data_IF_310467019040
#
_entry.id   IF_310467019040
#
_cell.length_a   1.000
_cell.length_b   1.000
_cell.length_c   1.000
_cell.angle_alpha   90.00
_cell.angle_beta   90.00
_cell.angle_gamma   90.00
#
_symmetry.space_group_name_H-M   'P 1'
#
loop_
_entity.id
_entity.type
_entity.pdbx_description
1 polymer ?
#
# COMPACT_ATOMS: atom_id res chain seq x y z
N UNK A 1 1.54 17.17 -12.31
CA UNK A 1 0.68 17.43 -11.86
C UNK A 1 -0.58 16.92 -11.94
N UNK A 2 -1.61 15.80 -10.92
CA UNK A 2 -2.44 15.56 -11.17
C UNK A 2 -3.28 15.70 -10.17
N UNK A 3 -5.19 16.34 -10.45
CA UNK A 3 -6.38 16.11 -9.55
C UNK A 3 -6.20 14.64 -9.78
N UNK A 4 -6.68 13.76 -8.95
CA UNK A 4 -7.38 12.78 -8.00
C UNK A 4 -8.42 12.28 -7.57
N UNK A 5 -8.65 11.03 -7.61
CA UNK A 5 -9.94 11.19 -6.66
C UNK A 5 -9.07 9.82 -6.07
N UNK A 6 -8.54 10.08 -5.13
CA UNK A 6 -7.85 8.81 -4.12
C UNK A 6 -8.49 7.58 -3.60
N UNK A 7 -8.14 7.51 -2.76
CA UNK A 7 -9.42 6.33 -1.77
C UNK A 7 -10.23 7.01 -0.72
N UNK A 8 -9.98 8.36 -0.62
CA UNK A 8 -10.72 9.17 0.31
C UNK A 8 -12.36 9.14 -0.34
N UNK A 9 -13.29 9.51 1.21
CA UNK A 9 -14.26 10.00 0.74
C UNK A 9 -14.79 10.90 -0.49
N UNK A 10 -15.83 11.00 -0.95
CA UNK A 10 -16.19 11.78 -2.23
C UNK A 10 -16.33 13.23 -1.97
N UNK A 11 -16.07 14.20 -0.46
CA UNK A 11 -15.98 15.27 -0.28
C UNK A 11 -14.20 15.83 -0.13
N UNK A 12 -13.71 14.80 0.00
CA UNK A 12 -12.19 14.92 -0.24
C UNK A 12 -12.28 15.20 -1.97
N UNK A 13 -10.59 16.33 -2.29
CA UNK A 13 -10.32 16.17 -3.24
C UNK A 13 -8.78 15.86 -3.37
N UNK A 14 -8.17 14.74 -4.16
CA UNK A 14 -6.63 14.90 -4.28
C UNK A 14 -5.95 15.65 -5.28
N UNK A 15 -4.89 15.91 -4.85
CA UNK A 15 -4.16 16.68 -5.64
C UNK A 15 -2.55 16.15 -5.09
N UNK A 16 -1.69 15.52 -5.95
CA UNK A 16 -0.58 14.95 -6.27
C UNK A 16 0.19 15.98 -7.17
N UNK A 17 1.70 16.37 -6.91
CA UNK A 17 2.48 16.72 -7.80
C UNK A 17 3.66 16.18 -8.64
N UNK A 18 3.84 15.87 -9.59
CA UNK A 18 5.34 14.71 -9.52
C UNK A 18 6.59 15.90 -10.40
N UNK A 19 7.68 15.60 -10.05
CA UNK A 19 8.80 15.83 -10.59
C UNK A 19 9.37 15.98 -11.81
N UNK A 20 10.02 15.83 -12.45
CA UNK A 20 10.46 15.49 -14.07
C UNK A 20 11.06 14.03 -14.25
N UNK A 21 11.10 13.22 -12.60
CA UNK A 21 11.43 12.04 -12.81
C UNK A 21 10.19 11.16 -12.64
N UNK A 22 8.89 11.93 -12.90
CA UNK A 22 8.11 10.67 -12.69
C UNK A 22 7.30 10.42 -10.90
N UNK A 23 8.51 10.98 -10.27
CA UNK A 23 8.33 11.10 -8.43
C UNK A 23 7.61 11.66 -7.86
N UNK A 24 6.38 11.77 -7.13
CA UNK A 24 5.72 12.36 -6.21
C UNK A 24 6.82 13.39 -5.17
N UNK A 25 6.56 14.61 -5.41
CA UNK A 25 7.47 15.90 -4.80
C UNK A 25 7.57 15.32 -3.11
N UNK A 26 8.74 15.01 -2.63
CA UNK A 26 9.53 15.01 -1.58
C UNK A 26 8.98 16.35 -0.34
N UNK A 27 8.87 16.27 0.49
CA UNK A 27 8.95 17.73 1.74
C UNK A 27 9.42 18.69 1.12
N UNK A 28 10.88 18.22 1.13
CA UNK A 28 12.12 19.39 0.35
C UNK A 28 11.49 20.21 -0.94
N UNK A 29 10.91 19.88 -1.98
CA UNK A 29 10.63 20.32 -3.16
C UNK A 29 8.78 20.58 -3.06
N UNK A 30 8.42 19.90 -2.22
CA UNK A 30 7.08 20.23 -2.13
C UNK A 30 6.55 21.80 -1.18
N UNK A 31 7.53 22.02 -0.11
CA UNK A 31 7.78 23.12 1.54
C UNK A 31 8.12 24.08 -0.08
N UNK A 32 8.89 24.45 -0.94
CA UNK A 32 9.06 25.36 -2.42
C UNK A 32 7.85 26.07 -2.82
N UNK A 33 6.72 24.57 -3.56
CA UNK A 33 5.54 24.84 -3.82
C UNK A 33 4.62 25.82 -2.73
N UNK A 34 4.33 24.84 -1.75
CA UNK A 34 3.37 25.49 -0.77
C UNK A 34 3.88 27.04 -0.54
N UNK A 35 4.99 27.35 -0.39
CA UNK A 35 5.10 28.81 -0.45
C UNK A 35 4.91 29.42 -1.80
N UNK A 36 4.58 29.47 -3.05
CA UNK A 36 4.32 29.95 -3.86
C UNK A 36 2.56 29.99 -3.99
N UNK A 37 1.94 28.78 -3.00
CA UNK A 37 0.49 29.03 -3.14
C UNK A 37 0.08 29.53 -2.04
N UNK A 38 0.68 29.57 -1.10
CA UNK A 38 0.36 30.99 0.39
C UNK A 38 0.89 31.87 0.21
N UNK A 39 1.55 32.47 -0.90
CA UNK A 39 1.44 33.72 -1.25
C UNK A 39 0.44 34.62 -2.54
N UNK A 40 -0.67 33.27 -2.88
CA UNK A 40 -1.74 33.92 -3.52
C UNK A 40 -2.99 34.25 -2.50
N UNK A 41 -2.72 36.05 -2.68
CA UNK A 41 -4.22 36.70 -1.83
C UNK A 41 -5.15 36.46 -2.34
N UNK A 42 -4.99 36.87 -3.80
CA UNK A 42 -7.02 36.54 -4.23
C UNK A 42 -6.79 35.70 -5.85
N UNK A 43 -7.92 34.85 -5.75
CA UNK A 43 -7.92 33.65 -6.92
C UNK A 43 -8.16 34.07 -8.48
N UNK A 44 -8.63 35.70 -8.21
CA UNK A 44 -9.45 36.13 -9.04
C UNK A 44 -8.67 36.86 -9.85
N UNK A 45 -6.97 36.56 -9.06
CA UNK A 45 -5.86 37.40 -10.47
C UNK A 45 -4.97 35.98 -10.80
N UNK A 46 -5.81 34.38 -10.45
CA UNK A 46 -5.05 33.53 -11.13
C UNK A 46 -5.52 33.45 -12.78
N UNK A 47 -4.30 33.42 -13.48
CA UNK A 47 -4.62 33.24 -14.90
C UNK A 47 -5.91 32.17 -15.46
N UNK A 48 -6.39 32.20 -15.97
CA UNK A 48 -7.73 31.31 -16.56
C UNK A 48 -7.65 31.21 -17.59
N UNK A 49 -7.05 31.41 -18.91
CA UNK A 49 -6.90 31.52 -20.18
C UNK A 49 -5.57 31.19 -20.28
N UNK A 50 -5.18 29.84 -20.89
CA UNK A 50 -3.92 29.35 -21.32
C UNK A 50 -4.53 29.22 -23.10
N UNK A 51 -3.54 28.79 -23.84
CA UNK A 51 -3.07 28.36 -25.32
C UNK A 51 -3.50 27.23 -25.40
N UNK A 52 -4.77 26.81 -26.20
CA UNK A 52 -4.92 26.02 -26.81
C UNK A 52 -3.90 25.05 -27.43
N UNK A 53 -2.83 25.56 -27.81
CA UNK A 53 -1.81 24.66 -28.33
C UNK A 53 -0.98 24.16 -27.51
N UNK A 54 -0.94 24.64 -26.58
CA UNK A 54 -0.48 23.85 -25.02
C UNK A 54 -0.65 22.79 -24.41
N UNK A 55 -2.02 22.32 -25.32
CA UNK A 55 -2.70 21.27 -24.64
C UNK A 55 -3.19 19.75 -25.38
N UNK A 56 -2.21 19.08 -25.44
CA UNK A 56 -1.84 17.60 -25.76
C UNK A 56 -2.81 16.76 -25.22
N UNK A 57 -3.80 16.03 -25.94
CA UNK A 57 -4.64 15.10 -25.47
C UNK A 57 -3.62 13.35 -25.69
N UNK A 58 -3.02 12.98 -24.94
CA UNK A 58 -2.32 11.09 -24.94
C UNK A 58 -3.86 10.34 -25.59
N UNK A 59 -3.43 9.67 -26.90
CA UNK A 59 -3.89 8.90 -26.90
C UNK A 59 -3.85 7.30 -26.65
N UNK A 60 -4.39 6.44 -27.09
CA UNK A 60 -4.45 5.02 -26.93
C UNK A 60 -3.07 4.44 -26.67
N UNK A 61 -2.23 5.03 -28.06
CA UNK A 61 -0.66 4.88 -27.89
C UNK A 61 0.09 4.90 -26.83
N UNK A 62 -0.16 5.87 -26.26
CA UNK A 62 0.43 6.14 -24.50
C UNK A 62 0.13 4.89 -23.90
N UNK A 63 -1.33 4.49 -23.74
CA UNK A 63 -1.66 3.11 -23.19
C UNK A 63 -1.43 2.32 -23.55
N UNK A 64 -1.06 2.04 -24.57
CA UNK A 64 -0.78 0.65 -25.03
C UNK A 64 0.76 0.61 -24.70
N UNK A 65 1.71 1.73 -24.84
CA UNK A 65 3.28 1.76 -24.35
C UNK A 65 2.94 1.66 -22.69
N UNK A 66 2.18 1.76 -21.98
CA UNK A 66 2.37 1.49 -20.45
C UNK A 66 1.76 0.18 -20.54
N UNK A 67 1.06 -0.43 -20.88
CA UNK A 67 0.73 -1.80 -21.04
C UNK A 67 1.58 -2.97 -21.24
N UNK A 68 2.49 -2.26 -22.18
CA UNK A 68 3.68 -3.31 -22.32
C UNK A 68 4.82 -3.06 -21.49
N UNK A 69 5.15 -1.82 -21.04
CA UNK A 69 5.94 -1.28 -19.98
C UNK A 69 5.63 -2.46 -19.05
N UNK A 70 4.31 -2.45 -18.44
CA UNK A 70 4.06 -2.84 -17.40
C UNK A 70 3.99 -4.61 -17.60
N UNK A 71 3.68 -5.16 -18.73
CA UNK A 71 4.10 -6.57 -18.98
C UNK A 71 5.10 -7.08 -18.87
N UNK A 72 6.17 -6.45 -19.33
CA UNK A 72 7.53 -6.91 -18.95
C UNK A 72 8.01 -7.46 -17.36
N UNK A 73 6.94 -7.01 -16.56
CA UNK A 73 7.52 -7.33 -14.89
C UNK A 73 6.55 -8.73 -14.75
N UNK A 74 5.84 -9.13 -16.12
CA UNK A 74 5.06 -10.55 -16.10
C UNK A 74 6.06 -11.70 -15.97
N UNK A 75 5.86 -12.57 -15.07
CA UNK A 75 6.09 -13.73 -14.42
C UNK A 75 6.40 -15.16 -15.47
N UNK A 76 5.02 -15.34 -15.38
CA UNK A 76 4.16 -16.57 -16.02
C UNK A 76 4.52 -16.10 -17.91
N UNK A 77 4.30 -14.77 -18.33
CA UNK A 77 4.74 -14.42 -19.82
C UNK A 77 3.69 -15.23 -20.90
N UNK A 78 2.72 -14.78 -20.13
CA UNK A 78 1.16 -15.38 -21.01
C UNK A 78 0.86 -17.12 -20.29
N UNK A 79 1.65 -17.98 -20.12
CA UNK A 79 1.48 -19.21 -19.61
C UNK A 79 1.08 -19.41 -18.30
N UNK A 80 -0.57 -18.56 -18.55
CA UNK A 80 -1.65 -19.66 -17.23
C UNK A 80 -2.49 -19.98 -17.45
N UNK A 81 -3.09 -20.51 -16.54
CA UNK A 81 -3.97 -21.44 -16.90
C UNK A 81 -5.71 -20.81 -16.69
N UNK A 82 -6.89 -21.41 -15.60
CA UNK A 82 -7.61 -21.02 -15.74
C UNK A 82 -8.18 -20.91 -14.44
N UNK A 83 -7.50 -19.22 -13.82
CA UNK A 83 -7.77 -18.44 -13.29
C UNK A 83 -9.03 -17.49 -13.66
N UNK A 84 -10.42 -18.34 -12.39
CA UNK A 84 -11.57 -17.06 -12.86
C UNK A 84 -11.73 -16.30 -12.18
N UNK A 85 -11.48 -14.69 -12.18
CA UNK A 85 -10.89 -13.79 -11.52
C UNK A 85 -12.25 -12.51 -11.66
N UNK A 86 -12.70 -12.32 -10.49
CA UNK A 86 -13.91 -10.88 -10.43
C UNK A 86 -12.75 -9.75 -9.98
N UNK A 87 -13.37 -8.54 -11.13
CA UNK A 87 -12.39 -7.32 -10.94
C UNK A 87 -13.55 -6.29 -10.47
N UNK A 88 -13.18 -5.37 -9.56
CA UNK A 88 -14.11 -4.02 -9.55
C UNK A 88 -12.80 -2.74 -9.56
N UNK A 89 -13.15 -1.75 -10.56
CA UNK A 89 -12.44 -0.46 -10.53
C UNK A 89 -12.62 0.65 -9.65
N UNK A 90 -14.06 -0.07 -8.70
CA UNK A 90 -15.20 0.88 -7.47
C UNK A 90 -15.07 1.72 -8.43
N UNK A 91 -15.73 2.43 -9.24
CA UNK A 91 -16.13 3.10 -9.80
C UNK A 91 -14.85 4.39 -10.36
N UNK A 92 -13.45 3.84 -10.66
CA UNK A 92 -12.13 4.63 -10.96
C UNK A 92 -11.53 4.67 -12.24
N UNK A 93 -10.22 5.00 -12.51
CA UNK A 93 -9.57 4.88 -13.80
C UNK A 93 -8.93 3.55 -14.35
N UNK A 94 -9.07 2.47 -12.85
CA UNK A 94 -8.04 0.92 -13.64
C UNK A 94 -8.90 0.29 -14.66
N UNK A 95 -10.45 0.66 -14.46
CA UNK A 95 -11.14 -0.31 -15.44
C UNK A 95 -10.44 -0.82 -16.28
N UNK A 96 -10.06 0.21 -17.40
CA UNK A 96 -9.39 -0.09 -18.53
C UNK A 96 -8.29 -0.83 -18.75
N UNK A 97 -7.12 -0.22 -18.33
CA UNK A 97 -5.75 -0.54 -18.22
C UNK A 97 -5.71 -1.67 -16.89
N UNK A 98 -6.38 -1.97 -16.23
CA UNK A 98 -6.36 -3.63 -15.47
C UNK A 98 -6.67 -4.63 -16.40
N UNK A 99 -8.06 -4.23 -17.11
CA UNK A 99 -8.81 -5.47 -17.61
C UNK A 99 -7.60 -5.56 -18.95
N UNK A 100 -7.06 -4.46 -19.27
CA UNK A 100 -5.91 -5.17 -20.50
C UNK A 100 -4.66 -5.65 -20.37
N UNK A 101 -4.30 -5.39 -19.45
CA UNK A 101 -2.73 -6.18 -18.85
C UNK A 101 -3.70 -7.57 -18.66
N UNK A 102 -4.63 -7.28 -17.41
CA UNK A 102 -4.96 -9.10 -17.30
C UNK A 102 -5.14 -10.16 -18.78
N UNK A 103 -6.18 -9.45 -19.61
CA UNK A 103 -6.20 -9.87 -21.15
C UNK A 103 -4.58 -10.21 -22.02
N UNK A 104 -3.72 -9.14 -21.02
CA UNK A 104 -2.66 -9.43 -21.77
C UNK A 104 -1.26 -10.43 -21.34
N UNK A 105 -1.81 -10.73 -20.03
CA UNK A 105 -0.97 -11.58 -19.51
C UNK A 105 -1.67 -12.86 -19.52
N UNK A 106 -2.84 -13.16 -21.04
CA UNK A 106 -3.51 -14.21 -21.04
C UNK A 106 -4.63 -14.59 -20.09
N UNK A 107 -5.47 -14.12 -19.27
CA UNK A 107 -6.30 -14.55 -18.98
C UNK A 107 -7.37 -13.77 -19.33
N UNK A 108 -8.05 -14.85 -19.78
CA UNK A 108 -9.68 -15.23 -20.43
C UNK A 108 -11.03 -14.95 -19.79
N UNK A 109 -10.74 -15.33 -17.99
CA UNK A 109 -11.80 -15.48 -17.46
C UNK A 109 -12.14 -14.43 -16.25
N UNK A 110 -12.05 -13.27 -16.81
CA UNK A 110 -12.52 -11.71 -15.83
C UNK A 110 -13.99 -11.47 -15.84
N UNK A 111 -14.76 -11.28 -14.71
CA UNK A 111 -15.69 -10.88 -14.54
C UNK A 111 -15.50 -9.21 -13.88
N UNK A 112 -16.57 -8.57 -14.52
CA UNK A 112 -16.66 -7.32 -13.77
C UNK A 112 -17.92 -7.02 -12.79
N UNK A 113 -17.62 -6.35 -12.21
CA UNK A 113 -18.80 -5.51 -10.91
C UNK A 113 -19.29 -4.68 -12.32
N UNK A 114 -20.81 -4.72 -13.05
CA UNK A 114 -20.98 -4.07 -13.61
C UNK A 114 -21.68 -3.04 -12.69
N UNK A 115 -22.08 -2.82 -11.86
CA UNK A 115 -22.24 -1.67 -11.05
C UNK A 115 -21.23 -0.40 -10.65
N UNK A 116 -19.96 -0.98 -10.23
CA UNK A 116 -18.81 -0.31 -10.11
C UNK A 116 -17.92 -0.20 -11.37
N UNK A 117 -18.27 -0.47 -12.65
CA UNK A 117 -17.48 -0.32 -13.81
C UNK A 117 -17.19 0.82 -14.13
N UNK A 118 -18.44 1.62 -14.29
CA UNK A 118 -18.19 2.73 -14.77
C UNK A 118 -17.56 4.52 -13.70
N UNK A 119 -16.62 5.29 -14.08
CA UNK A 119 -16.25 6.62 -13.46
C UNK A 119 -17.45 7.54 -12.43
N UNK A 120 -17.45 6.89 -10.94
CA UNK A 120 -18.77 8.04 -10.94
C UNK A 120 -18.20 8.94 -9.36
N UNK A 121 -17.72 10.25 -9.38
CA UNK A 121 -17.40 10.29 -8.24
C UNK A 121 -18.30 10.75 -6.95
N UNK A 122 -19.33 10.25 -7.12
CA UNK A 122 -20.14 10.24 -5.98
C UNK A 122 -19.93 8.63 -5.07
N UNK A 123 -18.89 7.68 -6.02
CA UNK A 123 -18.97 6.43 -5.54
C UNK A 123 -20.53 5.69 -4.84
N UNK A 124 -21.43 5.52 -5.47
CA UNK A 124 -22.67 5.19 -5.17
C UNK A 124 -23.20 3.95 -4.39
N UNK A 125 -21.76 2.73 -4.19
CA UNK A 125 -21.99 1.98 -3.95
C UNK A 125 -20.95 1.65 -2.65
N UNK A 126 -20.53 2.30 -2.09
CA UNK A 126 -19.82 2.35 -0.70
C UNK A 126 -19.64 3.69 -0.41
N UNK A 127 -19.06 2.90 1.18
CA UNK A 127 -19.10 4.25 1.88
C UNK A 127 -17.54 5.26 1.64
N UNK A 128 -16.50 4.61 1.14
CA UNK A 128 -15.64 5.02 0.51
C UNK A 128 -14.37 4.34 -0.51
N UNK A 129 -14.12 5.04 -1.42
CA UNK A 129 -13.67 3.57 -2.70
C UNK A 129 -12.32 3.27 -2.32
N UNK A 130 -11.89 2.78 -0.78
CA UNK A 130 -10.67 2.34 -0.63
C UNK A 130 -10.72 0.27 -0.54
N UNK A 131 -9.58 -0.11 -1.40
CA UNK A 131 -10.04 -1.20 -1.12
C UNK A 131 -9.38 -2.26 0.46
N UNK A 132 -8.98 -1.37 1.43
CA UNK A 132 -8.66 -1.67 2.63
C UNK A 132 -9.75 -2.16 3.47
N UNK A 133 -11.09 -1.25 2.96
CA UNK A 133 -12.23 -1.11 3.52
C UNK A 133 -12.93 -2.81 2.82
N UNK A 134 -13.92 -3.54 4.26
CA UNK A 134 -14.53 -4.15 3.57
C UNK A 134 -15.65 -3.85 2.27
N UNK A 135 -16.27 -3.15 2.82
CA UNK A 135 -17.17 -2.74 2.11
C UNK A 135 -17.24 -3.02 0.59
N UNK A 136 -15.95 -1.93 0.02
CA UNK A 136 -15.59 -1.84 -1.11
C UNK A 136 -15.16 -2.98 -2.04
N UNK A 137 -14.96 -3.94 -1.41
CA UNK A 137 -15.07 -5.33 -2.44
C UNK A 137 -16.36 -6.37 -1.95
N UNK A 138 -17.46 -6.35 -1.59
CA UNK A 138 -18.56 -6.78 -1.17
C UNK A 138 -19.33 -7.53 -2.13
N UNK A 139 -19.64 -6.05 -2.97
CA UNK A 139 -20.04 -6.74 -4.95
C UNK A 139 -19.76 -7.84 -5.36
N UNK A 140 -18.26 -7.91 -5.48
CA UNK A 140 -16.89 -8.39 -6.29
C UNK A 140 -17.08 -9.81 -5.55
N UNK A 141 -16.95 -9.38 -4.20
CA UNK A 141 -17.19 -10.96 -3.66
C UNK A 141 -18.68 -11.98 -3.37
N UNK A 142 -19.83 -11.05 -3.92
CA UNK A 142 -21.36 -11.34 -3.96
C UNK A 142 -21.16 -12.15 -5.47
N UNK A 143 -20.50 -11.08 -6.50
CA UNK A 143 -20.56 -12.10 -8.10
C UNK A 143 -19.96 -13.28 -7.97
N UNK A 144 -18.69 -12.86 -7.04
CA UNK A 144 -17.67 -14.34 -7.04
C UNK A 144 -18.61 -15.54 -6.39
N UNK A 145 -19.38 -15.41 -5.44
CA UNK A 145 -19.73 -16.35 -4.94
C UNK A 145 -20.78 -16.88 -6.04
N UNK A 146 -21.29 -16.13 -6.11
CA UNK A 146 -22.32 -16.23 -7.01
C UNK A 146 -21.83 -17.34 -9.08
N UNK A 147 -20.57 -16.83 -9.21
CA UNK A 147 -19.84 -17.93 -10.37
C UNK A 147 -18.81 -18.82 -9.93
N UNK A 148 -18.77 -18.69 -8.61
CA UNK A 148 -17.75 -19.63 -8.59
C UNK A 148 -16.00 -18.81 -8.47
N UNK A 149 -15.89 -17.91 -8.58
CA UNK A 149 -14.78 -17.05 -8.80
C UNK A 149 -13.62 -17.50 -7.89
N UNK A 150 -12.35 -18.01 -8.21
CA UNK A 150 -10.98 -18.29 -7.24
C UNK A 150 -11.03 -16.88 -6.39
N UNK A 151 -10.82 -15.87 -7.23
CA UNK A 151 -10.32 -14.68 -6.57
C UNK A 151 -11.24 -13.26 -7.26
N UNK A 152 -11.11 -12.17 -6.00
CA UNK A 152 -11.34 -10.66 -6.20
C UNK A 152 -10.54 -10.07 -5.98
N UNK A 153 -10.51 -8.77 -6.81
CA UNK A 153 -9.22 -8.12 -6.73
C UNK A 153 -10.45 -6.66 -7.13
N UNK A 154 -9.77 -5.38 -6.35
CA UNK A 154 -10.55 -4.55 -6.20
C UNK A 154 -9.16 -3.18 -6.19
N UNK A 155 -9.30 -2.14 -6.85
CA UNK A 155 -8.51 -0.89 -7.15
C UNK A 155 -9.07 0.37 -6.76
N UNK A 156 -8.86 1.18 -6.64
CA UNK A 156 -9.11 2.45 -5.73
C UNK A 156 -9.26 3.36 -7.20
N UNK A 157 -10.04 4.80 -6.72
CA UNK A 157 -10.05 5.26 -8.18
C UNK A 157 -9.28 5.92 -8.95
N UNK A 158 -7.63 6.35 -8.79
CA UNK A 158 -6.76 6.57 -9.38
C UNK A 158 -5.65 5.63 -9.26
N UNK A 159 -6.15 4.19 -9.08
CA UNK A 159 -5.67 2.73 -9.30
C UNK A 159 -3.89 3.01 -8.89
N UNK A 160 -3.56 3.11 -8.05
CA UNK A 160 -2.66 3.02 -7.59
C UNK A 160 -2.75 2.38 -6.09
N UNK A 161 -4.06 2.01 -5.67
CA UNK A 161 -4.61 0.79 -4.77
C UNK A 161 -4.59 -0.42 -5.14
N UNK A 162 -4.57 -1.70 -4.48
CA UNK A 162 -5.39 -2.83 -5.03
C UNK A 162 -5.06 -3.55 -3.90
N UNK A 163 -7.04 -4.35 -3.49
CA UNK A 163 -6.45 -5.28 -2.46
C UNK A 163 -7.69 -6.40 -3.49
N UNK A 164 -7.49 -7.60 -2.56
CA UNK A 164 -8.27 -9.09 -2.97
C UNK A 164 -8.71 -9.78 -2.03
N UNK A 165 -9.40 -10.25 -2.26
CA UNK A 165 -10.22 -11.63 -1.29
C UNK A 165 -9.93 -13.38 -1.99
N UNK A 166 -9.85 -13.66 -1.41
CA UNK A 166 -9.56 -15.24 -2.26
C UNK A 166 -10.42 -16.20 -1.25
N UNK A 167 -11.05 -17.04 -2.64
CA UNK A 167 -11.80 -18.17 -2.35
C UNK A 167 -10.94 -19.40 -1.67
N UNK A 168 -11.42 -19.70 -0.44
CA UNK A 168 -10.53 -20.56 0.65
C UNK A 168 -11.62 -21.56 1.51
N UNK A 169 -11.68 -22.66 1.57
CA UNK A 169 -12.55 -23.27 2.37
C UNK A 169 -14.38 -22.75 1.90
N UNK A 170 -14.60 -22.46 0.58
CA UNK A 170 -15.90 -22.45 0.54
C UNK A 170 -16.07 -20.97 0.94
N UNK A 171 -15.41 -19.48 1.63
CA UNK A 171 -15.40 -19.06 1.87
C UNK A 171 -14.14 -17.42 1.10
N UNK A 172 -14.49 -16.48 0.90
CA UNK A 172 -13.80 -15.45 0.03
C UNK A 172 -13.42 -14.65 1.18
N UNK A 173 -12.01 -15.01 1.86
CA UNK A 173 -10.53 -14.21 2.68
C UNK A 173 -10.01 -12.97 2.13
N UNK A 174 -10.45 -11.96 2.78
CA UNK A 174 -9.37 -10.43 2.90
C UNK A 174 -8.51 -10.94 3.09
N UNK A 175 -7.37 -10.14 2.51
CA UNK A 175 -5.77 -10.39 2.39
C UNK A 175 -5.32 -9.12 2.81
N UNK A 176 -4.71 -8.64 3.95
CA UNK A 176 -4.46 -7.03 4.26
C UNK A 176 -3.02 -6.57 3.42
N UNK A 177 -3.22 -5.59 3.33
CA UNK A 177 -1.66 -4.72 2.47
C UNK A 177 -0.24 -5.82 2.82
N UNK A 178 -0.19 -5.55 3.90
CA UNK A 178 1.28 -6.02 4.87
C UNK A 178 1.17 -7.75 4.32
N UNK A 179 0.45 -8.78 4.37
CA UNK A 179 0.36 -10.00 4.01
C UNK A 179 0.58 -10.29 2.35
N UNK A 180 -0.60 -9.03 1.30
CA UNK A 180 -0.49 -9.19 0.14
C UNK A 180 0.98 -8.64 -0.35
N UNK A 181 1.18 -8.23 0.46
CA UNK A 181 3.19 -7.42 0.45
C UNK A 181 4.17 -8.63 0.66
N UNK A 182 4.20 -10.00 1.70
CA UNK A 182 4.27 -10.60 1.40
C UNK A 182 4.54 -11.44 0.82
N UNK A 183 3.64 -12.15 0.30
CA UNK A 183 3.31 -12.95 -0.86
C UNK A 183 3.72 -12.69 -2.27
N UNK A 184 3.75 -10.89 -2.62
CA UNK A 184 4.71 -10.98 -3.71
C UNK A 184 6.29 -11.26 -3.16
N UNK A 185 6.36 -10.45 -2.32
CA UNK A 185 7.81 -10.63 -2.20
C UNK A 185 7.85 -11.75 -1.96
N UNK A 186 7.81 -13.01 -1.69
CA UNK A 186 7.73 -14.46 -1.52
C UNK A 186 7.80 -15.01 -3.03
N UNK A 187 6.67 -14.11 -3.81
CA UNK A 187 6.47 -15.06 -5.32
C UNK A 187 7.41 -14.35 -6.62
N UNK A 188 7.70 -13.29 -6.44
CA UNK A 188 8.97 -12.36 -7.27
C UNK A 188 10.29 -12.37 -6.59
N UNK A 189 10.94 -13.00 -5.68
CA UNK A 189 11.79 -13.42 -5.51
C UNK A 189 11.94 -15.18 -5.85
N UNK A 190 11.01 -15.81 -5.41
CA UNK A 190 11.14 -17.12 -5.95
C UNK A 190 11.29 -17.04 -7.78
N UNK A 191 10.57 -16.19 -7.72
CA UNK A 191 10.56 -16.63 -9.61
C UNK A 191 11.96 -15.86 -10.38
N UNK A 192 12.19 -14.43 -9.75
CA UNK A 192 13.36 -14.38 -10.13
C UNK A 192 15.03 -15.14 -9.63
N UNK A 193 15.28 -15.92 -8.92
CA UNK A 193 15.56 -16.56 -8.13
C UNK A 193 17.41 -16.55 -8.76
N UNK A 194 18.01 -16.94 -9.98
CA UNK A 194 19.14 -16.76 -10.44
C UNK A 194 19.62 -15.12 -10.88
N UNK A 195 17.99 -14.71 -11.18
CA UNK A 195 18.46 -13.39 -11.78
C UNK A 195 18.89 -12.61 -10.30
N UNK A 196 18.87 -13.04 -9.10
CA UNK A 196 18.85 -11.80 -8.22
C UNK A 196 20.31 -11.46 -7.83
N UNK A 197 20.60 -10.33 -7.63
CA UNK A 197 21.74 -10.05 -7.45
C UNK A 197 22.07 -9.41 -5.83
N UNK A 198 23.49 -9.54 -5.53
CA UNK A 198 23.86 -8.54 -4.19
C UNK A 198 23.38 -6.95 -3.96
N UNK A 199 22.90 -6.27 -5.15
CA UNK A 199 22.49 -4.84 -5.50
C UNK A 199 20.83 -4.93 -5.71
N UNK A 200 20.08 -6.40 -5.33
CA UNK A 200 18.78 -6.28 -5.63
C UNK A 200 17.98 -6.42 -4.38
N UNK A 201 17.34 -4.72 -4.33
CA UNK A 201 16.69 -4.68 -2.89
C UNK A 201 15.26 -4.51 -3.07
N UNK A 202 14.31 -4.88 -1.87
CA UNK A 202 12.80 -4.49 -1.69
C UNK A 202 13.10 -2.99 -0.23
N UNK A 203 12.17 -2.16 -0.93
CA UNK A 203 12.19 -1.08 -0.40
C UNK A 203 10.11 -0.95 0.36
N UNK A 204 9.92 -0.73 1.55
CA UNK A 204 9.10 -0.90 2.39
C UNK A 204 9.12 0.27 3.79
N UNK A 205 7.70 0.37 4.05
CA UNK A 205 7.98 1.56 5.06
C UNK A 205 8.31 1.50 6.73
N UNK A 206 8.92 2.29 7.57
CA UNK A 206 8.89 1.93 8.83
C UNK A 206 7.66 1.25 9.61
N UNK A 207 6.51 1.41 8.92
CA UNK A 207 5.33 1.31 10.03
C UNK A 207 4.63 -0.50 8.79
N UNK A 208 5.42 -0.74 8.03
CA UNK A 208 4.93 -2.30 6.91
C UNK A 208 5.52 -3.29 8.04
N UNK A 209 4.66 -4.30 8.14
CA UNK A 209 4.47 -5.23 8.44
C UNK A 209 6.12 -6.15 8.54
N UNK A 210 6.44 -6.97 8.90
CA UNK A 210 7.82 -7.72 9.41
C UNK A 210 8.33 -8.55 8.66
N UNK A 211 7.02 -9.53 7.91
CA UNK A 211 7.45 -11.07 7.29
C UNK A 211 7.81 -10.92 6.15
N UNK A 212 7.35 -9.86 5.49
CA UNK A 212 8.54 -9.84 3.80
C UNK A 212 9.42 -9.53 4.26
N UNK A 213 10.28 -8.93 5.17
CA UNK A 213 11.70 -8.71 5.31
C UNK A 213 12.42 -10.17 5.46
N UNK A 214 11.64 -11.03 6.50
CA UNK A 214 12.25 -11.86 6.64
C UNK A 214 12.43 -12.45 5.50
N UNK A 215 11.46 -12.50 4.58
CA UNK A 215 11.16 -13.40 3.35
C UNK A 215 12.42 -13.07 2.52
N UNK A 216 12.85 -11.38 2.64
CA UNK A 216 13.89 -11.25 1.59
C UNK A 216 15.29 -11.48 2.25
N UNK A 217 15.22 -11.39 3.65
CA UNK A 217 16.69 -12.13 4.28
C UNK A 217 16.94 -13.33 3.50
N UNK A 218 15.92 -14.45 3.70
CA UNK A 218 16.46 -15.33 3.30
C UNK A 218 16.85 -15.60 1.99
N UNK A 219 16.05 -15.38 0.76
CA UNK A 219 16.65 -14.46 -0.49
C UNK A 219 18.07 -13.83 -0.81
N UNK A 220 18.70 -13.80 0.43
CA UNK A 220 19.58 -12.99 0.50
C UNK A 220 19.98 -11.30 -0.29
N UNK A 221 18.41 -10.73 -0.56
CA UNK A 221 17.79 -9.44 -1.03
C UNK A 221 17.83 -8.25 0.42
N UNK A 222 18.22 -6.90 -0.17
CA UNK A 222 18.30 -6.01 1.07
C UNK A 222 17.17 -5.55 0.78
N UNK A 223 16.75 -5.45 2.43
CA UNK A 223 15.24 -4.48 2.83
C UNK A 223 16.12 -3.01 2.76
N UNK A 224 15.42 -1.84 2.33
CA UNK A 224 15.74 -0.88 2.86
C UNK A 224 14.15 -0.20 3.11
N UNK A 225 14.39 0.52 4.28
CA UNK A 225 13.29 1.13 5.11
C UNK A 225 12.44 2.70 4.79
N UNK A 226 12.06 3.05 4.36
CA UNK A 226 11.84 4.42 4.65
C UNK A 226 10.65 4.91 5.15
N UNK A 227 10.68 6.52 5.21
CA UNK A 227 9.11 7.02 6.09
C UNK A 227 7.99 6.68 5.29
N UNK A 228 6.92 6.60 5.84
CA UNK A 228 5.06 6.72 4.96
C UNK A 228 5.28 7.37 4.25
N UNK A 229 5.01 6.85 2.99
CA UNK A 229 4.31 7.58 1.62
C UNK A 229 5.37 7.41 0.55
N UNK A 230 4.59 6.57 -0.43
CA UNK A 230 5.41 5.71 -1.56
C UNK A 230 6.39 6.99 -2.25
N UNK A 231 6.13 8.34 -2.17
CA UNK A 231 7.11 9.48 -2.75
C UNK A 231 8.57 8.91 -2.12
N UNK A 232 8.93 8.93 -0.96
CA UNK A 232 10.10 8.07 -0.65
C UNK A 232 10.54 6.48 -0.73
N UNK A 233 10.04 5.97 -1.42
CA UNK A 233 10.16 5.04 -2.47
C UNK A 233 10.62 5.46 -3.58
N UNK A 234 9.85 6.11 -4.32
CA UNK A 234 9.95 6.91 -5.41
C UNK A 234 11.28 7.60 -5.39
N UNK A 235 11.83 8.33 -4.24
CA UNK A 235 12.91 8.86 -4.62
C UNK A 235 14.33 8.01 -4.23
N UNK A 236 13.83 6.86 -3.18
CA UNK A 236 15.42 5.94 -3.08
C UNK A 236 15.48 5.29 -4.88
N UNK A 237 14.35 5.15 -5.43
CA UNK A 237 14.73 4.56 -6.67
C UNK A 237 15.34 5.32 -7.85
N UNK A 238 14.85 7.24 -7.78
CA UNK A 238 15.22 7.81 -8.60
C UNK A 238 17.00 7.65 -7.76
N UNK A 239 17.19 7.69 -6.81
CA UNK A 239 18.88 7.44 -6.43
C UNK A 239 19.36 6.34 -7.06
N UNK A 240 19.25 5.37 -7.00
CA UNK A 240 19.52 3.79 -7.48
C UNK A 240 19.56 4.15 -8.92
N UNK A 241 18.73 4.72 -9.69
CA UNK A 241 19.23 5.12 -10.96
C UNK A 241 20.40 6.27 -11.27
N UNK A 242 20.72 6.69 -10.49
CA UNK A 242 21.61 7.64 -10.41
C UNK A 242 22.72 6.90 -10.28
N UNK A 243 23.07 6.44 -9.16
CA UNK A 243 24.26 6.15 -8.53
C UNK A 243 24.79 4.23 -9.13
N UNK A 244 23.87 3.77 -9.32
CA UNK A 244 23.77 2.29 -9.71
C UNK A 244 24.36 1.67 -8.44
N UNK A 245 23.59 1.94 -7.32
CA UNK A 245 23.99 0.94 -5.70
C UNK A 245 23.18 0.07 -5.36
N UNK A 246 21.97 -0.08 -5.89
CA UNK A 246 21.01 -0.81 -6.13
C UNK A 246 20.20 -1.22 -7.27
N UNK A 247 19.70 -2.01 -7.14
CA UNK A 247 18.64 -2.22 -7.83
C UNK A 247 17.10 -2.61 -7.12
N UNK A 248 16.29 -1.89 -7.85
CA UNK A 248 14.94 -1.96 -7.20
C UNK A 248 13.92 -3.33 -8.14
N UNK A 249 13.82 -3.90 -6.83
CA UNK A 249 12.72 -5.21 -7.45
C UNK A 249 11.32 -5.09 -6.98
N UNK A 250 11.23 -4.34 -5.77
CA UNK A 250 9.66 -4.57 -5.35
C UNK A 250 9.62 -3.59 -4.26
N UNK A 251 8.40 -2.58 -4.14
CA UNK A 251 8.21 -1.79 -3.39
C UNK A 251 6.77 -1.87 -2.62
N UNK A 252 6.33 -1.68 -1.18
CA UNK A 252 5.29 -1.97 -1.20
C UNK A 252 4.82 -1.25 0.36
N UNK A 253 3.75 -0.91 0.57
CA UNK A 253 3.15 -0.31 1.55
C UNK A 253 2.27 -1.21 2.25
N UNK A 254 1.94 -0.82 3.86
CA UNK A 254 0.67 -1.40 4.39
C UNK A 254 -0.69 -1.59 3.60
N UNK A 255 -0.63 -0.31 3.67
CA UNK A 255 -2.06 0.42 2.74
C UNK A 255 -2.05 -0.10 1.42
N UNK A 256 -1.73 -1.15 1.04
CA UNK A 256 -2.61 -1.85 0.06
C UNK A 256 -1.71 -1.19 -1.60
N UNK A 257 -0.60 -0.56 -1.38
CA UNK A 257 -0.06 0.10 -2.09
C UNK A 257 1.50 -0.42 -2.53
N UNK A 258 1.53 -0.67 -3.63
CA UNK A 258 2.87 -1.76 -4.64
C UNK A 258 3.33 -1.25 -5.69
N UNK A 259 4.30 -1.79 -6.17
CA UNK A 259 5.28 -1.18 -7.77
C UNK A 259 5.97 -2.26 -7.82
N UNK A 260 6.66 -2.98 -8.60
CA UNK A 260 7.34 -4.00 -9.42
C UNK A 260 7.66 -3.12 -10.24
N UNK A 261 9.05 -3.41 -10.74
CA UNK A 261 10.06 -2.43 -11.77
C UNK A 261 10.26 -1.35 -11.68
N UNK A 262 10.48 -0.70 -12.57
CA UNK A 262 10.94 1.03 -12.77
C UNK A 262 10.19 2.01 -13.22
N UNK A 263 8.75 1.27 -14.46
CA UNK A 263 7.83 2.12 -15.00
C UNK A 263 7.53 3.41 -14.23
N UNK A 264 7.07 3.08 -13.38
CA UNK A 264 6.56 4.34 -12.83
C UNK A 264 7.51 4.62 -11.24
N UNK A 265 6.97 5.67 -10.38
CA UNK A 265 7.73 6.07 -9.17
C UNK A 265 6.57 6.01 -7.96
N UNK A 266 5.99 5.91 -8.39
CA UNK A 266 4.69 5.40 -7.46
C UNK A 266 3.93 4.40 -7.57
N UNK A 267 2.86 3.84 -6.86
CA UNK A 267 2.48 2.69 -6.16
C UNK A 267 1.27 2.56 -8.14
N UNK A 268 1.43 1.07 -8.49
CA UNK A 268 0.53 1.00 -9.44
C UNK A 268 0.15 -0.26 -9.29
N UNK A 269 -1.26 -0.33 -9.57
CA UNK A 269 -2.24 -1.05 -9.09
C UNK A 269 -2.69 -2.12 -10.54
N UNK A 270 -2.24 -1.51 -11.77
CA UNK A 270 -2.62 -2.10 -12.71
C UNK A 270 -1.39 -3.08 -12.93
N UNK A 271 -0.13 -2.84 -12.58
CA UNK A 271 1.28 -4.13 -12.51
C UNK A 271 0.78 -5.01 -11.37
N UNK A 272 0.25 -4.49 -10.48
CA UNK A 272 -0.09 -5.68 -8.90
C UNK A 272 -1.35 -6.43 -9.59
N UNK A 273 -2.09 -6.17 -9.95
CA UNK A 273 -3.37 -6.74 -10.87
C UNK A 273 -2.77 -8.41 -11.26
N UNK A 274 -1.68 -8.12 -12.45
CA UNK A 274 -1.08 -8.36 -13.29
C UNK A 274 -0.25 -10.13 -12.04
N UNK A 275 -0.05 -9.31 -11.44
CA UNK A 275 1.29 -10.24 -10.65
C UNK A 275 0.53 -10.80 -9.31
N UNK A 276 -0.60 -9.89 -8.86
CA UNK A 276 -1.62 -11.12 -7.77
C UNK A 276 -2.21 -12.37 -8.56
N UNK A 277 -2.73 -11.68 -9.78
CA UNK A 277 -3.49 -13.09 -10.76
C UNK A 277 -1.91 -14.49 -11.45
N UNK A 278 -0.92 -13.52 -11.35
CA UNK A 278 -0.62 -14.48 -11.51
C UNK A 278 0.07 -15.43 -10.81
N UNK A 279 0.21 -14.96 -9.58
CA UNK A 279 0.77 -15.45 -8.50
C UNK A 279 -0.42 -16.68 -7.80
N UNK A 280 -1.32 -15.79 -7.93
CA UNK A 280 -2.67 -16.65 -7.81
C UNK A 280 -3.08 -17.99 -8.58
N UNK A 281 -1.97 -18.06 -9.97
CA UNK A 281 -2.82 -18.93 -10.62
C UNK A 281 -1.64 -20.35 -10.87
N UNK A 282 -0.45 -19.59 -10.49
CA UNK A 282 0.64 -20.27 -10.37
C UNK A 282 0.62 -21.04 -9.12
N UNK A 283 -0.04 -20.76 -8.12
CA UNK A 283 -0.37 -21.77 -6.93
C UNK A 283 -1.63 -22.18 -6.98
N UNK A 284 -2.68 -21.83 -7.72
CA UNK A 284 -3.55 -22.93 -8.18
C UNK A 284 -3.60 -24.35 -8.83
N UNK A 285 -2.22 -24.18 -9.80
CA UNK A 285 -1.91 -24.97 -10.38
C UNK A 285 -1.25 -26.41 -9.31
N UNK A 286 -0.60 -26.02 -8.30
CA UNK A 286 -0.03 -26.68 -7.39
C UNK A 286 -1.31 -27.23 -6.21
N UNK A 287 -2.71 -26.84 -6.31
CA UNK A 287 -3.78 -27.04 -6.02
C UNK A 287 -3.55 -26.37 -4.49
N UNK A 288 -3.00 -24.97 -4.33
CA UNK A 288 -2.95 -24.04 -2.97
C UNK A 288 -3.73 -23.04 -3.63
N UNK A 289 -4.33 -22.52 -2.37
CA UNK A 289 -4.75 -21.30 -2.15
C UNK A 289 -3.17 -19.78 -1.83
N UNK A 290 -3.87 -18.57 -1.86
CA UNK A 290 -2.98 -17.30 -1.30
C UNK A 290 -2.86 -18.23 0.30
N UNK A 291 -3.94 -18.09 0.65
CA UNK A 291 -4.05 -18.25 2.41
C UNK A 291 -3.35 -19.43 2.43
N UNK A 292 -3.61 -20.78 1.67
CA UNK A 292 -2.70 -21.82 2.13
C UNK A 292 -0.69 -21.13 1.69
N UNK A 293 -0.74 -20.65 1.11
CA UNK A 293 0.60 -20.10 1.56
C UNK A 293 0.98 -19.41 2.76
N UNK A 294 0.18 -18.52 2.87
CA UNK A 294 0.32 -17.51 3.97
C UNK A 294 0.44 -18.33 5.04
N UNK A 295 0.05 -19.36 5.20
CA UNK A 295 -0.05 -20.29 6.15
C UNK A 295 1.00 -21.16 6.30
N UNK A 296 1.82 -21.45 5.04
CA UNK A 296 3.31 -21.90 5.29
C UNK A 296 4.37 -21.12 5.51
N UNK A 297 4.05 -19.77 5.45
CA UNK A 297 4.89 -18.94 5.58
C UNK A 297 4.92 -18.59 6.84
N UNK A 298 3.72 -18.56 7.51
CA UNK A 298 3.78 -17.92 8.94
C UNK A 298 4.47 -19.55 9.97
N UNK A 299 4.30 -20.86 8.83
CA UNK A 299 5.30 -21.57 9.81
C UNK A 299 6.83 -21.72 10.01
N UNK A 300 6.99 -20.80 8.52
CA UNK A 300 8.64 -20.68 8.38
C UNK A 300 9.03 -19.59 9.15
N UNK A 301 8.41 -18.50 9.50
CA UNK A 301 8.87 -17.29 9.74
C UNK A 301 7.99 -16.85 11.02
N UNK A 302 7.09 -17.58 11.54
CA UNK A 302 6.56 -17.28 12.73
C UNK A 302 4.99 -16.27 12.20
N UNK A 303 4.27 -16.82 13.06
CA UNK A 303 2.66 -16.17 12.81
C UNK A 303 3.02 -14.43 12.86
N UNK A 304 2.52 -13.19 12.00
CA UNK A 304 2.55 -12.09 12.27
C UNK A 304 1.32 -11.53 12.05
N UNK A 305 0.81 -10.85 12.90
CA UNK A 305 -0.10 -9.83 12.93
C UNK A 305 -0.14 -8.36 12.57
N UNK A 306 -0.48 -7.94 11.75
CA UNK A 306 -0.75 -6.48 11.52
C UNK A 306 -1.77 -5.89 11.41
N UNK A 307 -2.17 -5.40 12.15
CA UNK A 307 -3.44 -3.96 12.53
C UNK A 307 -3.14 -2.65 12.72
N UNK A 308 -4.09 -1.91 12.22
CA UNK A 308 -3.78 -0.50 12.69
C UNK A 308 -5.05 0.31 13.19
N UNK A 309 -4.97 1.06 14.09
CA UNK A 309 -5.94 1.53 15.58
C UNK A 309 -5.71 3.02 14.80
N UNK A 310 -6.97 3.41 14.05
CA UNK A 310 -6.78 5.00 13.73
C UNK A 310 -8.16 5.43 14.56
N UNK A 311 -7.75 6.64 15.37
CA UNK A 311 -8.46 7.69 16.08
C UNK A 311 -8.92 9.12 15.29
N UNK A 312 -9.82 9.23 14.87
CA UNK A 312 -9.76 10.56 14.36
C UNK A 312 -10.60 11.52 16.08
N UNK A 313 -10.33 12.81 16.33
CA UNK A 313 -10.12 13.49 16.98
C UNK A 313 -10.61 14.92 16.83
N UNK A 314 -11.98 14.92 16.85
CA UNK A 314 -12.21 16.61 15.89
C UNK A 314 -11.38 17.84 16.32
N UNK A 315 -11.39 18.85 15.48
CA UNK A 315 -11.64 20.18 15.93
C UNK A 315 -9.78 20.62 16.54
N UNK A 316 -9.86 21.56 16.98
CA UNK A 316 -8.76 22.50 17.42
C UNK A 316 -8.34 21.61 18.89
N UNK A 317 -9.28 21.35 20.08
CA UNK A 317 -9.06 20.57 20.68
C UNK A 317 -8.54 19.10 20.50
N UNK A 318 -9.16 18.16 19.75
CA UNK A 318 -8.23 16.90 19.02
C UNK A 318 -7.12 17.38 18.63
N UNK A 319 -6.71 18.29 17.79
CA UNK A 319 -5.39 18.49 17.27
C UNK A 319 -4.08 18.48 18.67
N UNK A 320 -4.61 19.71 19.50
CA UNK A 320 -4.04 19.84 20.61
C UNK A 320 -3.50 18.65 21.53
N UNK A 321 -4.90 17.76 21.80
CA UNK A 321 -4.81 16.21 22.31
C UNK A 321 -3.85 15.07 21.48
N UNK A 322 -3.86 15.32 20.33
CA UNK A 322 -2.80 14.48 19.67
C UNK A 322 -1.25 14.79 19.63
N UNK A 323 -1.34 16.31 19.86
CA UNK A 323 0.33 16.95 20.01
C UNK A 323 0.75 16.26 21.65
N UNK A 324 -0.14 16.42 22.68
CA UNK A 324 -0.07 16.24 24.06
C UNK A 324 -0.11 14.77 24.43
N UNK A 325 -0.48 13.85 23.56
CA UNK A 325 0.12 12.53 23.66
C UNK A 325 1.86 12.42 23.07
N UNK A 326 1.63 12.70 22.06
CA UNK A 326 3.12 12.42 21.20
C UNK A 326 4.31 12.79 22.19
N UNK A 327 4.00 14.47 22.81
CA UNK A 327 4.79 15.06 23.47
C UNK A 327 5.01 13.92 24.67
N UNK A 328 3.82 13.19 25.40
CA UNK A 328 3.84 12.38 26.91
C UNK A 328 4.45 11.43 26.28
N UNK A 329 4.15 10.45 25.19
CA UNK A 329 5.19 9.26 24.62
C UNK A 329 6.52 9.61 24.69
N UNK A 330 7.10 10.99 24.78
CA UNK A 330 8.31 11.12 24.27
C UNK A 330 8.94 11.26 25.85
N UNK A 331 8.68 11.33 26.91
CA UNK A 331 8.75 12.02 28.35
C UNK A 331 8.75 11.28 29.15
N UNK A 332 7.47 10.79 29.22
CA UNK A 332 6.61 9.04 29.85
C UNK A 332 7.76 7.88 29.94
N UNK A 333 7.93 7.41 31.34
CA UNK A 333 8.55 6.16 31.24
C UNK A 333 7.54 5.01 30.32
N UNK A 334 7.81 4.74 29.03
CA UNK A 334 6.52 4.19 28.27
C UNK A 334 7.05 2.82 29.15
N UNK A 335 8.30 2.38 29.63
CA UNK A 335 7.92 0.88 30.22
C UNK A 335 6.86 0.54 31.63
N UNK A 336 6.69 1.84 31.52
CA UNK A 336 5.22 1.38 32.70
C UNK A 336 3.85 1.24 31.91
N UNK A 337 4.09 1.38 30.80
CA UNK A 337 2.49 1.08 29.27
C UNK A 337 2.79 0.13 28.61
N UNK A 338 4.37 -0.14 28.34
CA UNK A 338 4.97 -1.26 27.68
C UNK A 338 5.82 -2.46 28.08
N UNK A 339 5.64 -2.97 29.14
CA UNK A 339 6.86 -3.90 29.72
C UNK A 339 7.68 -4.25 29.11
N UNK A 340 7.17 -4.77 27.55
CA UNK A 340 8.18 -5.90 27.13
C UNK A 340 9.08 -4.70 25.89
N UNK A 341 9.31 -3.38 26.18
CA UNK A 341 10.04 -2.62 25.29
C UNK A 341 11.15 -3.31 25.46
N UNK A 342 11.63 -3.37 23.92
CA UNK A 342 13.59 -3.36 23.81
C UNK A 342 14.44 -1.87 23.59
N UNK A 343 13.67 -1.47 22.65
CA UNK A 343 14.26 -0.42 22.02
C UNK A 343 13.03 0.83 21.52
N UNK A 344 13.48 2.25 21.61
CA UNK A 344 12.65 3.29 21.32
C UNK A 344 13.07 3.70 19.99
N UNK A 345 12.87 4.18 19.08
CA UNK A 345 13.30 5.25 17.60
C UNK A 345 12.28 6.00 17.46
N UNK A 346 12.68 7.32 17.81
CA UNK A 346 11.99 8.88 17.56
C UNK A 346 12.85 9.20 16.37
N UNK A 347 11.57 9.79 15.53
CA UNK A 347 12.13 9.87 13.97
C UNK A 347 12.07 11.56 14.33
N UNK A 348 11.42 12.12 14.92
CA UNK A 348 11.56 13.85 15.09
C UNK A 348 13.01 14.05 14.86
N UNK A 349 13.92 13.91 14.90
CA UNK A 349 15.22 14.28 14.58
C UNK A 349 15.96 13.68 13.42
N UNK A 350 14.91 13.12 12.63
CA UNK A 350 15.75 11.97 11.97
C UNK A 350 16.36 10.85 12.35
N UNK A 351 16.47 9.79 12.17
CA UNK A 351 17.08 8.53 12.34
C UNK A 351 17.24 7.74 11.10
N UNK A 352 18.56 6.91 11.10
CA UNK A 352 18.98 5.93 9.79
C UNK A 352 19.15 6.73 8.61
N UNK A 353 19.43 8.15 8.70
CA UNK A 353 19.22 8.60 7.55
C UNK A 353 18.11 8.91 6.40
N UNK A 354 17.16 8.52 7.21
CA UNK A 354 15.65 9.35 7.38
C UNK A 354 15.03 10.55 7.86
N UNK A 355 14.90 11.29 7.08
CA UNK A 355 14.53 12.53 7.30
C UNK A 355 13.64 12.63 8.90
N UNK A 356 13.42 14.01 9.49
CA UNK A 356 12.56 13.87 10.59
C UNK A 356 10.86 14.00 10.16
N UNK A 357 10.37 13.43 10.72
CA UNK A 357 9.04 13.15 10.79
C UNK A 357 8.55 12.86 12.10
N UNK A 358 7.27 13.29 13.07
CA UNK A 358 6.96 12.77 13.90
C UNK A 358 6.12 11.68 13.98
N UNK A 359 7.06 10.69 13.99
CA UNK A 359 6.31 8.99 14.27
C UNK A 359 7.53 8.80 15.70
N UNK A 360 6.89 7.86 16.75
CA UNK A 360 7.96 7.02 17.98
C UNK A 360 7.43 6.02 17.05
N UNK A 361 8.64 4.30 17.33
CA UNK A 361 8.04 3.25 16.99
C UNK A 361 9.12 2.67 18.32
N UNK A 362 8.31 1.99 18.88
CA UNK A 362 8.56 0.88 20.23
C UNK A 362 8.91 -0.67 19.85
N UNK A 363 10.03 -0.94 19.55
CA UNK A 363 10.67 -2.40 19.51
C UNK A 363 10.52 -3.42 20.73
N UNK A 364 9.70 -4.10 20.73
CA UNK A 364 9.46 -4.91 21.72
C UNK A 364 10.43 -5.89 21.55
N UNK A 365 10.89 -6.63 22.94
CA UNK A 365 12.07 -7.99 22.95
C UNK A 365 11.82 -9.03 21.90
N UNK A 366 10.84 -9.41 21.79
CA UNK A 366 10.40 -10.53 20.65
C UNK A 366 10.28 -9.95 18.95
N UNK A 367 10.90 -8.81 19.08
CA UNK A 367 11.00 -8.03 17.64
C UNK A 367 9.48 -7.62 17.14
N UNK A 368 8.27 -7.94 17.92
CA UNK A 368 7.11 -6.74 17.58
C UNK A 368 7.57 -5.59 17.73
N UNK A 369 6.64 -4.96 17.38
CA UNK A 369 6.63 -3.33 16.98
C UNK A 369 5.51 -2.65 17.15
N UNK A 370 5.21 -1.84 17.92
CA UNK A 370 3.96 -1.12 18.28
C UNK A 370 4.66 0.78 17.63
N UNK A 371 4.05 1.55 15.59
CA UNK A 371 4.47 2.99 16.27
C UNK A 371 2.89 3.43 15.73
N UNK A 372 3.29 4.98 16.61
CA UNK A 372 2.21 6.10 16.48
C UNK A 372 3.12 7.09 15.75
N UNK A 373 1.70 7.80 14.85
CA UNK A 373 2.05 9.04 14.02
C UNK A 373 0.88 9.35 14.39
N UNK A 374 0.89 10.81 14.31
CA UNK A 374 -0.21 11.68 13.95
C UNK A 374 -0.32 11.53 12.25
N UNK A 375 -1.67 12.11 11.49
CA UNK A 375 -2.09 12.31 10.40
C UNK A 375 -1.25 13.41 9.84
N UNK A 376 -0.52 13.77 8.74
CA UNK A 376 -0.42 15.06 8.31
C UNK A 376 -1.54 15.91 7.52
N UNK A 377 -2.41 15.18 7.66
CA UNK A 377 -3.30 16.28 6.57
C UNK A 377 -5.44 16.22 7.58
N UNK A 378 -5.35 15.20 8.76
CA UNK A 378 -6.35 15.08 9.39
C UNK A 378 -6.24 14.86 10.38
N UNK A 379 -6.86 15.59 11.74
CA UNK A 379 -7.13 15.41 12.97
C UNK A 379 -7.09 13.68 13.34
N UNK A 380 -6.12 12.83 13.34
CA UNK A 380 -6.44 11.83 13.69
C UNK A 380 -4.96 11.52 14.17
N UNK A 381 -4.82 10.03 15.16
CA UNK A 381 -3.92 9.52 15.37
C UNK A 381 -3.91 8.00 15.20
N UNK A 382 -2.49 7.70 14.46
CA UNK A 382 -2.87 6.68 13.86
C UNK A 382 -1.78 5.33 14.96
N UNK A 383 -1.80 4.16 15.52
CA UNK A 383 -1.04 3.31 15.96
C UNK A 383 -1.08 2.07 14.89
N UNK A 384 0.29 1.37 14.70
CA UNK A 384 -0.10 0.67 13.93
C UNK A 384 0.51 -0.65 14.88
N UNK A 385 0.42 -1.87 14.50
CA UNK A 385 0.94 -3.17 15.84
C UNK A 385 1.60 -4.04 14.43
N UNK A 386 2.54 -4.81 14.80
CA UNK A 386 3.47 -5.68 14.03
C UNK A 386 3.50 -6.58 15.07
N UNK A 387 2.61 -7.80 14.99
CA UNK A 387 2.58 -8.37 16.73
C UNK A 387 3.39 -10.09 15.77
N UNK A 388 4.42 -10.65 16.57
CA UNK A 388 4.74 -12.03 16.19
C UNK A 388 4.20 -12.89 17.52
N UNK A 389 3.74 -13.97 17.05
CA UNK A 389 3.81 -14.82 17.89
C UNK A 389 3.60 -16.34 17.52
N UNK A 390 3.18 -17.22 18.11
CA UNK A 390 2.59 -18.88 17.48
C UNK A 390 1.48 -18.89 16.86
N UNK A 391 0.46 -18.48 16.80
CA UNK A 391 -0.59 -18.22 16.09
C UNK A 391 -1.46 -16.78 16.09
N UNK A 392 -2.47 -17.04 15.82
CA UNK A 392 -3.44 -15.95 15.46
C UNK A 392 -4.33 -15.41 16.23
N UNK A 393 -4.54 -16.66 17.68
CA UNK A 393 -5.21 -16.07 18.96
C UNK A 393 -4.51 -15.87 19.85
N UNK A 394 -3.49 -16.17 19.94
CA UNK A 394 -1.87 -15.50 20.77
C UNK A 394 -1.93 -13.67 20.14
N UNK A 395 -1.39 -13.56 19.16
CA UNK A 395 -1.24 -12.25 18.23
C UNK A 395 -2.85 -11.22 18.68
N UNK A 396 -3.80 -11.58 18.49
CA UNK A 396 -5.07 -10.92 18.56
C UNK A 396 -5.50 -10.71 20.01
N UNK A 397 -5.21 -11.55 20.91
CA UNK A 397 -5.00 -11.60 22.21
C UNK A 397 -4.01 -10.10 22.73
N UNK A 398 -3.05 -10.18 22.36
CA UNK A 398 -1.64 -9.10 22.09
C UNK A 398 -2.37 -8.25 22.00
N UNK A 399 -2.64 -8.14 20.67
CA UNK A 399 -3.20 -6.59 19.90
C UNK A 399 -4.67 -6.28 21.12
N UNK A 400 -5.47 -7.04 21.05
CA UNK A 400 -6.62 -6.25 21.97
C UNK A 400 -6.08 -5.53 23.36
N UNK A 401 -4.74 -6.59 23.64
CA UNK A 401 -4.27 -5.87 25.39
C UNK A 401 -3.89 -4.44 24.78
N UNK A 402 -3.07 -4.43 23.98
CA UNK A 402 -2.55 -3.11 23.78
C UNK A 402 -3.15 -2.19 23.03
N UNK A 403 -4.36 -2.72 22.68
CA UNK A 403 -5.23 -1.39 22.45
C UNK A 403 -5.97 -0.94 23.50
N UNK A 404 -6.70 -1.71 23.96
CA UNK A 404 -6.70 -1.40 25.73
C UNK A 404 -6.13 -0.13 26.32
N UNK A 405 -4.67 -1.05 26.26
CA UNK A 405 -3.91 0.16 27.40
C UNK A 405 -3.71 1.08 26.65
N UNK A 406 -3.74 1.83 25.26
CA UNK A 406 -3.62 2.79 24.82
C UNK A 406 -4.91 3.67 24.54
N UNK A 407 -6.21 2.95 24.49
CA UNK A 407 -7.31 3.60 24.92
C UNK A 407 -7.88 3.89 26.11
N UNK A 408 -7.06 3.34 26.74
CA UNK A 408 -7.32 3.86 28.49
C UNK A 408 -6.35 5.14 28.78
N UNK A 409 -4.87 4.81 28.44
CA UNK A 409 -4.30 5.76 28.58
C UNK A 409 -4.00 7.10 28.34
N UNK A 410 -5.02 7.30 26.87
CA UNK A 410 -5.05 8.35 26.37
C UNK A 410 -6.22 9.00 25.90
N UNK A 411 -7.06 7.94 26.57
CA UNK A 411 -8.65 8.04 26.56
C UNK A 411 -8.76 8.36 24.62
N UNK A 412 -8.84 7.74 24.15
CA UNK A 412 -8.69 7.85 23.15
C UNK A 412 -10.19 6.68 22.91
#
# INVERSE_FOLDING_TARGET
>A
EMCIRDSNPKEYNGYKVYGPDGGQLVPRDANVLSRYVENISDLAHIPCTGSKELLTRLGQDTVDLFIEEIYKQSTLKGNVGNLKIVYTPIHGSGNIPVRKILKRGGFTDVHIVESQEKPDGNFPTVSAPNPENQDALQLGIKLAGEIGADIVIGTDPDSDRIGAAVLHNGKYLLISGSRMGALLVNYLLMMKGKELTGKSTIITTIVTGGIGKDIAGKYGVQVEETLTGFKYIGEKMSQYEKDGSHEFIFGYEESYGYLAGTHARDKDAVVTALLICEMADYFKKQGKTLIDVLAELSKEYGYCLDKLSSYTLAGKKGLAKIADIMAALRVKDVQEILPDIGEIRDYAKGIDGLPAENVLKFILKDHSWIAVRPSGTEPKIKIYCSLKGKDEEETSRRFLMYKEIWEREFDL
#
